data_IF_015823663617
#
_entry.id   IF_015823663617
#
_cell.length_a   1.000
_cell.length_b   1.000
_cell.length_c   1.000
_cell.angle_alpha   90.00
_cell.angle_beta   90.00
_cell.angle_gamma   90.00
#
_symmetry.space_group_name_H-M   'P 1'
#
loop_
_entity.id
_entity.type
_entity.pdbx_description
1 polymer ?
#
# COMPACT_ATOMS: atom_id res chain seq x y z
N UNK A 1 -1.38 42.28 -20.26
CA UNK A 1 -2.06 41.34 -19.57
C UNK A 1 -1.80 39.78 -19.26
N UNK A 2 -1.04 39.62 -18.15
CA UNK A 2 -0.82 38.40 -18.10
C UNK A 2 -1.90 36.93 -17.96
N UNK A 3 -2.05 36.34 -18.83
CA UNK A 3 -3.10 35.16 -19.00
C UNK A 3 -3.21 34.66 -18.05
N UNK A 4 -4.58 34.82 -17.69
CA UNK A 4 -5.25 34.26 -16.26
C UNK A 4 -5.00 32.52 -16.67
N UNK A 5 -3.91 31.95 -15.89
CA UNK A 5 -3.64 30.76 -16.02
C UNK A 5 -3.93 29.45 -15.43
N UNK A 6 -5.41 30.04 -14.80
CA UNK A 6 -5.70 29.15 -14.12
C UNK A 6 -6.74 28.02 -14.39
N UNK A 7 -6.71 27.70 -16.10
CA UNK A 7 -7.94 26.61 -16.56
C UNK A 7 -6.97 25.04 -16.11
N UNK A 8 -8.21 24.57 -15.53
CA UNK A 8 -8.04 23.09 -15.26
C UNK A 8 -7.60 22.33 -16.41
N UNK A 9 -6.46 21.59 -16.40
CA UNK A 9 -6.50 20.29 -17.77
C UNK A 9 -7.10 18.68 -17.00
N UNK A 10 -6.87 18.51 -15.84
CA UNK A 10 -7.30 17.76 -14.92
C UNK A 10 -7.85 18.22 -13.48
N UNK A 11 -8.69 17.72 -12.62
CA UNK A 11 -8.51 17.73 -11.52
C UNK A 11 -9.75 16.41 -11.05
N UNK A 12 -8.76 16.07 -9.64
CA UNK A 12 -9.44 14.71 -9.19
C UNK A 12 -9.46 14.92 -7.30
N UNK A 13 -11.06 15.50 -7.14
CA UNK A 13 -10.69 16.09 -5.89
C UNK A 13 -11.33 14.72 -5.46
N UNK A 14 -10.15 15.14 -3.57
CA UNK A 14 -9.83 15.93 -2.90
C UNK A 14 -8.27 15.78 -3.36
N UNK A 15 -7.63 15.10 -4.00
CA UNK A 15 -6.25 14.59 -4.51
C UNK A 15 -5.70 15.75 -5.04
N UNK A 16 -5.61 16.17 -6.40
CA UNK A 16 -4.81 17.19 -6.92
C UNK A 16 -5.48 17.58 -7.97
N UNK A 17 -4.99 18.96 -8.57
CA UNK A 17 -5.15 19.79 -9.36
C UNK A 17 -4.03 19.79 -10.85
N UNK A 18 -4.38 19.81 -12.09
CA UNK A 18 -3.30 19.89 -13.14
C UNK A 18 -3.98 21.44 -13.75
N UNK A 19 -2.89 22.18 -14.11
CA UNK A 19 -3.55 23.06 -14.98
C UNK A 19 -2.82 23.04 -16.13
N UNK A 20 -3.70 23.65 -17.08
CA UNK A 20 -2.87 23.51 -18.67
C UNK A 20 -1.57 24.11 -18.80
N UNK A 21 -1.11 24.70 -18.20
CA UNK A 21 0.62 25.19 -18.35
C UNK A 21 1.42 23.92 -17.53
N UNK A 22 0.49 23.51 -16.91
CA UNK A 22 1.77 21.82 -16.46
C UNK A 22 1.74 21.84 -14.92
N UNK A 23 1.26 23.36 -14.31
CA UNK A 23 1.60 23.13 -12.88
C UNK A 23 0.60 21.91 -12.44
N UNK A 24 1.38 21.33 -11.11
CA UNK A 24 0.43 20.32 -10.67
C UNK A 24 0.13 20.96 -8.73
N UNK A 25 -0.85 21.14 -8.29
CA UNK A 25 -1.33 21.19 -7.29
C UNK A 25 -1.78 20.06 -6.20
N UNK A 26 -1.23 19.46 -5.67
CA UNK A 26 -1.62 18.59 -4.79
C UNK A 26 -2.27 19.08 -3.55
N UNK A 27 -3.49 18.68 -3.39
CA UNK A 27 -4.32 19.42 -2.36
C UNK A 27 -4.70 18.35 -0.96
N UNK A 28 -4.17 17.25 -1.36
CA UNK A 28 -3.87 15.88 -0.12
C UNK A 28 -2.48 15.41 -0.03
N UNK A 29 -2.12 14.91 1.30
CA UNK A 29 -0.93 14.38 1.59
C UNK A 29 0.54 15.23 1.67
N UNK A 30 -0.30 17.04 2.24
CA UNK A 30 0.98 18.06 2.07
C UNK A 30 1.30 17.89 4.00
N UNK A 31 0.77 17.23 4.38
CA UNK A 31 0.94 17.31 5.82
C UNK A 31 1.88 16.63 6.30
N UNK A 32 3.70 17.08 6.45
CA UNK A 32 4.48 16.37 6.45
C UNK A 32 5.30 16.08 8.30
N UNK A 33 5.02 15.00 9.05
CA UNK A 33 5.71 14.80 10.24
C UNK A 33 7.32 14.73 10.34
N UNK A 34 8.13 15.23 10.86
CA UNK A 34 9.31 14.52 11.35
C UNK A 34 9.04 13.18 11.67
N UNK A 35 10.22 12.25 11.39
CA UNK A 35 10.04 11.00 12.29
C UNK A 35 10.26 11.50 13.88
N UNK A 36 9.99 10.28 14.70
CA UNK A 36 9.70 11.01 16.05
C UNK A 36 9.45 9.69 16.92
N UNK A 37 9.49 9.66 18.66
CA UNK A 37 9.12 8.80 19.17
C UNK A 37 7.32 9.05 19.39
N UNK A 38 6.78 8.09 19.01
CA UNK A 38 5.29 8.97 19.17
C UNK A 38 4.86 8.73 20.81
N UNK A 39 4.21 9.57 21.05
CA UNK A 39 3.35 10.18 22.51
C UNK A 39 2.69 8.69 22.66
N UNK A 40 1.64 8.50 22.58
CA UNK A 40 0.91 7.23 22.80
C UNK A 40 1.14 6.30 22.46
N UNK A 41 2.05 5.61 21.57
CA UNK A 41 2.58 4.36 21.26
C UNK A 41 4.11 3.86 21.19
N UNK A 42 4.72 5.37 22.02
CA UNK A 42 6.17 4.45 21.90
C UNK A 42 6.63 4.19 20.71
N UNK A 43 6.47 4.12 19.96
CA UNK A 43 6.65 3.84 18.17
C UNK A 43 8.13 4.75 18.24
N UNK A 44 9.22 4.37 17.80
CA UNK A 44 9.85 4.74 17.63
C UNK A 44 9.98 4.91 16.17
N UNK A 45 10.27 5.82 15.21
CA UNK A 45 10.76 6.19 13.51
C UNK A 45 12.00 6.50 13.11
N UNK A 46 12.69 6.78 12.36
CA UNK A 46 13.64 6.79 11.22
C UNK A 46 13.10 6.96 9.89
N UNK A 47 13.88 7.81 9.17
CA UNK A 47 13.93 8.09 7.50
C UNK A 47 15.11 7.44 6.92
N UNK A 48 14.98 6.88 6.20
CA UNK A 48 16.61 5.66 5.64
C UNK A 48 16.14 6.38 4.04
N UNK A 49 17.42 6.47 3.01
CA UNK A 49 17.87 6.60 1.50
C UNK A 49 17.41 5.04 1.32
N UNK A 50 16.83 4.30 0.64
CA UNK A 50 17.03 3.16 0.00
C UNK A 50 17.77 3.46 -1.55
N UNK A 51 17.54 4.44 -2.16
CA UNK A 51 18.42 4.86 -3.24
C UNK A 51 18.33 6.02 -3.50
N UNK A 52 19.40 6.88 -3.13
CA UNK A 52 19.06 8.67 -3.22
C UNK A 52 19.35 9.21 -4.81
N UNK A 53 19.90 8.56 -5.86
CA UNK A 53 20.21 8.55 -6.97
C UNK A 53 18.85 8.72 -7.88
N UNK A 54 17.62 8.63 -7.44
CA UNK A 54 16.13 8.48 -7.57
C UNK A 54 15.46 8.88 -6.52
N UNK A 55 16.03 9.79 -5.55
CA UNK A 55 14.96 10.16 -4.51
C UNK A 55 14.30 8.71 -3.91
N UNK A 56 14.28 7.53 -3.54
CA UNK A 56 13.36 6.61 -3.23
C UNK A 56 14.12 6.47 -1.77
N UNK A 57 13.15 6.51 -0.84
CA UNK A 57 13.42 6.63 0.72
C UNK A 57 12.12 6.11 1.75
N UNK A 58 12.22 5.59 2.77
CA UNK A 58 11.09 4.77 3.44
C UNK A 58 11.71 5.05 5.16
N UNK A 59 10.09 5.83 5.55
CA UNK A 59 10.28 5.54 7.34
C UNK A 59 10.28 4.28 7.43
N UNK A 60 11.61 4.00 8.47
CA UNK A 60 11.41 2.84 9.46
C UNK A 60 10.56 2.89 11.07
N UNK A 61 9.64 1.93 11.46
CA UNK A 61 8.90 1.91 12.32
C UNK A 61 9.73 1.16 13.52
N UNK A 62 9.65 1.21 14.56
CA UNK A 62 10.44 0.06 15.64
C UNK A 62 9.58 0.43 16.74
N UNK A 63 9.34 -0.84 17.21
CA UNK A 63 8.04 -0.75 18.62
C UNK A 63 8.73 -0.64 20.02
N UNK A 64 8.38 0.15 20.95
CA UNK A 64 9.00 0.77 22.10
C UNK A 64 9.91 -0.24 22.72
N UNK A 65 9.27 -1.65 22.66
CA UNK A 65 9.91 -3.12 23.69
C UNK A 65 10.60 -3.70 22.96
N UNK A 66 11.06 -3.44 21.74
CA UNK A 66 11.59 -4.03 20.82
C UNK A 66 13.40 -4.80 21.42
N UNK A 67 13.25 -6.04 21.86
CA UNK A 67 14.06 -6.66 22.47
C UNK A 67 15.37 -7.77 20.98
N UNK A 68 16.47 -6.81 21.07
CA UNK A 68 17.47 -7.35 19.69
C UNK A 68 17.39 -9.36 19.70
N UNK A 69 17.48 -9.39 21.33
CA UNK A 69 17.52 -11.33 21.18
C UNK A 69 16.00 -12.00 20.68
N UNK A 70 14.88 -11.46 20.25
CA UNK A 70 13.83 -11.86 19.84
C UNK A 70 13.27 -10.69 18.42
N UNK A 71 14.03 -11.05 17.58
CA UNK A 71 13.45 -10.71 16.24
C UNK A 71 12.11 -10.92 15.79
N UNK A 72 11.11 -9.39 15.29
CA UNK A 72 10.14 -9.10 15.53
C UNK A 72 9.78 -9.59 13.90
N UNK A 73 8.69 -10.28 13.51
CA UNK A 73 8.09 -9.78 11.97
C UNK A 73 8.36 -8.45 10.75
N UNK A 74 8.43 -8.63 9.76
CA UNK A 74 8.57 -7.45 9.25
C UNK A 74 7.70 -6.93 8.19
N UNK A 75 7.56 -5.86 8.24
CA UNK A 75 5.94 -5.29 7.39
C UNK A 75 6.29 -4.39 5.89
N UNK A 76 6.83 -4.49 5.16
CA UNK A 76 6.42 -3.53 4.07
C UNK A 76 5.39 -2.73 4.06
N UNK A 77 5.34 -1.83 4.23
CA UNK A 77 4.09 -0.66 3.91
C UNK A 77 4.01 0.01 2.37
N UNK A 78 3.23 0.31 2.00
CA UNK A 78 3.02 1.02 0.87
C UNK A 78 1.57 2.16 1.01
N UNK A 79 1.67 3.03 0.90
CA UNK A 79 0.93 3.60 0.90
C UNK A 79 -0.23 4.28 -0.14
N UNK A 80 -1.38 4.68 -0.35
CA UNK A 80 -2.43 4.86 -0.65
C UNK A 80 -2.49 6.37 -1.71
N UNK A 81 -3.68 6.80 -2.19
CA UNK A 81 -3.29 8.31 -2.80
C UNK A 81 -3.75 8.00 -4.04
N UNK A 82 -4.01 6.77 -4.85
CA UNK A 82 -4.10 6.85 -6.45
C UNK A 82 -3.02 6.84 -6.99
N UNK A 83 -1.92 6.07 -6.67
CA UNK A 83 -0.35 6.05 -6.92
C UNK A 83 -0.17 8.06 -7.53
N UNK A 84 -1.14 9.01 -6.87
CA UNK A 84 -0.67 10.55 -7.37
C UNK A 84 -0.19 11.50 -5.96
N UNK A 85 -0.50 10.82 -5.06
CA UNK A 85 -0.54 11.72 -3.72
C UNK A 85 -0.46 11.11 -2.73
N UNK A 86 -0.03 11.49 -1.22
CA UNK A 86 0.62 11.22 0.31
C UNK A 86 1.68 10.68 -0.02
N UNK A 87 2.64 10.37 1.00
CA UNK A 87 3.65 10.00 1.32
C UNK A 87 3.87 9.34 2.85
N UNK A 88 5.16 8.25 2.34
CA UNK A 88 5.27 7.70 3.94
C UNK A 88 5.35 8.71 5.32
N UNK A 89 5.87 9.75 5.26
CA UNK A 89 5.91 10.82 5.85
C UNK A 89 5.06 11.95 6.44
N UNK A 90 3.62 11.30 5.27
CA UNK A 90 2.48 12.10 5.77
C UNK A 90 2.04 11.95 7.15
N UNK A 91 1.36 12.70 7.92
CA UNK A 91 0.71 13.04 9.19
C UNK A 91 -0.54 11.42 9.33
N UNK A 92 -1.16 10.92 8.38
CA UNK A 92 -2.14 10.22 8.67
C UNK A 92 -1.56 8.86 8.40
N UNK A 93 -0.40 8.58 7.56
CA UNK A 93 0.44 7.33 7.73
C UNK A 93 1.15 6.71 8.55
N UNK A 94 1.94 8.38 9.02
CA UNK A 94 2.48 8.21 10.27
C UNK A 94 1.51 7.65 11.83
N UNK A 95 0.79 8.19 11.51
CA UNK A 95 -0.49 7.86 12.80
C UNK A 95 -0.70 6.39 12.32
N UNK A 96 -1.47 5.99 11.51
CA UNK A 96 -1.82 4.64 10.97
C UNK A 96 -0.86 3.71 11.33
N UNK A 97 0.83 3.87 11.06
CA UNK A 97 2.07 2.99 11.43
C UNK A 97 1.99 2.82 12.68
N UNK A 98 2.20 4.00 13.41
CA UNK A 98 2.44 4.22 14.53
C UNK A 98 1.85 3.26 15.74
N UNK A 99 0.48 3.11 15.23
CA UNK A 99 -0.90 2.02 16.09
C UNK A 99 -0.67 0.98 15.84
N UNK A 100 -0.25 0.77 14.12
CA UNK A 100 -0.12 -0.77 14.06
C UNK A 100 1.42 -1.41 14.10
N UNK A 101 2.23 -0.50 14.19
CA UNK A 101 3.78 -1.18 14.70
C UNK A 101 3.07 -1.56 16.28
N UNK A 102 2.57 -0.71 17.32
CA UNK A 102 2.82 -1.23 18.38
C UNK A 102 1.43 -1.99 18.28
N UNK A 103 0.49 -2.79 18.18
CA UNK A 103 -0.58 -3.44 17.93
C UNK A 103 0.32 -4.69 17.34
N UNK A 104 0.43 -4.70 16.36
CA UNK A 104 1.43 -6.10 15.91
C UNK A 104 2.74 -6.10 16.22
N UNK A 105 3.63 -5.88 17.28
CA UNK A 105 4.60 -5.67 17.74
C UNK A 105 5.84 -6.19 16.43
N UNK A 106 5.78 -5.14 15.11
CA UNK A 106 6.45 -5.03 14.23
C UNK A 106 7.02 -4.79 13.77
N UNK A 107 8.60 -4.66 13.06
CA UNK A 107 9.70 -3.59 12.24
C UNK A 107 8.27 -3.40 11.02
N UNK A 108 8.41 -2.13 10.72
CA UNK A 108 7.60 -1.60 9.54
C UNK A 108 8.67 -0.85 8.89
N UNK A 109 8.68 -0.79 7.61
CA UNK A 109 9.29 -0.02 6.53
C UNK A 109 8.42 0.16 5.58
N UNK A 110 7.65 1.90 5.52
CA UNK A 110 6.93 2.68 4.85
C UNK A 110 7.57 3.57 3.87
N UNK A 111 7.13 2.61 2.31
CA UNK A 111 7.83 3.18 1.47
C UNK A 111 7.52 4.73 0.65
N UNK A 112 8.59 5.27 0.19
CA UNK A 112 7.75 6.71 0.03
C UNK A 112 8.11 6.52 -1.66
N UNK A 113 7.34 5.86 -2.55
CA UNK A 113 7.71 5.58 -3.59
C UNK A 113 7.18 6.85 -4.39
N UNK A 114 7.94 6.74 -5.78
CA UNK A 114 7.38 7.89 -6.85
C UNK A 114 6.17 7.98 -7.22
N UNK A 115 5.56 9.29 -7.30
CA UNK A 115 4.61 9.63 -7.77
C UNK A 115 4.09 10.09 -9.22
N UNK A 116 2.94 9.42 -9.67
CA UNK A 116 2.50 10.25 -10.92
C UNK A 116 1.79 10.94 -10.81
N UNK A 117 1.70 12.40 -11.75
CA UNK A 117 2.05 11.84 -12.99
C UNK A 117 4.12 12.13 -13.49
N UNK A 118 4.48 13.17 -12.46
CA UNK A 118 6.29 13.08 -12.89
C UNK A 118 6.46 11.96 -13.08
N UNK A 119 5.89 10.77 -11.97
CA UNK A 119 6.38 9.11 -12.68
C UNK A 119 5.54 8.45 -12.69
N UNK A 120 4.85 8.29 -14.31
CA UNK A 120 4.19 6.86 -14.71
C UNK A 120 4.22 5.78 -13.94
N UNK A 121 3.42 5.06 -13.73
CA UNK A 121 3.36 3.97 -13.98
C UNK A 121 4.04 2.97 -14.68
N UNK A 122 4.63 2.16 -14.66
CA UNK A 122 4.93 1.12 -13.73
C UNK A 122 5.96 2.03 -12.93
N UNK A 123 6.57 2.97 -12.49
CA UNK A 123 7.33 3.58 -12.24
C UNK A 123 7.35 2.68 -10.29
N UNK A 124 6.50 3.22 -9.68
CA UNK A 124 6.03 2.60 -8.13
C UNK A 124 6.13 1.44 -7.98
N UNK A 125 6.17 0.51 -8.35
CA UNK A 125 5.95 -0.75 -8.70
C UNK A 125 7.50 -0.92 -8.80
N UNK A 126 8.36 -0.63 -9.40
CA UNK A 126 10.17 -0.50 -9.51
C UNK A 126 10.35 -0.32 -8.16
N UNK A 127 10.11 1.08 -7.75
CA UNK A 127 10.23 1.36 -6.43
C UNK A 127 10.12 0.68 -5.39
N UNK A 128 9.21 -0.13 -5.61
CA UNK A 128 8.34 -0.90 -4.45
C UNK A 128 9.62 -1.93 -4.56
N UNK A 129 9.14 -2.56 -5.44
CA UNK A 129 10.74 -3.80 -5.58
C UNK A 129 12.25 -3.57 -5.37
N UNK A 130 12.72 -2.55 -5.44
CA UNK A 130 14.12 -1.88 -5.27
C UNK A 130 14.06 -1.86 -4.08
N UNK A 131 12.92 -1.29 -3.32
CA UNK A 131 12.66 -1.30 -1.84
C UNK A 131 12.37 -2.27 -1.22
N UNK A 132 11.93 -3.85 -1.30
CA UNK A 132 11.77 -5.37 -0.77
C UNK A 132 13.11 -5.58 -1.10
N UNK A 133 13.97 -5.25 -2.14
CA UNK A 133 15.47 -6.00 -2.36
C UNK A 133 16.11 -5.47 -1.68
N UNK A 134 15.92 -4.04 -1.29
CA UNK A 134 17.11 -2.93 -0.15
C UNK A 134 16.91 -3.82 1.40
N UNK A 135 15.56 -4.30 1.35
CA UNK A 135 15.14 -4.63 2.87
C UNK A 135 15.93 -6.29 3.03
N UNK A 136 16.11 -6.98 1.64
CA UNK A 136 16.78 -8.36 1.72
C UNK A 136 18.59 -8.09 1.92
N UNK A 137 18.92 -6.87 1.45
CA UNK A 137 20.40 -6.70 1.23
C UNK A 137 20.83 -6.52 2.82
N UNK A 138 20.21 -5.74 4.32
CA UNK A 138 20.06 -5.04 5.20
C UNK A 138 20.86 -6.63 5.79
N UNK A 139 20.13 -7.99 5.78
CA UNK A 139 20.76 -9.23 6.56
C UNK A 139 21.92 -9.40 5.43
N UNK A 140 22.61 -8.85 4.83
CA UNK A 140 24.04 -9.06 4.43
C UNK A 140 25.12 -8.18 4.43
N UNK A 141 26.27 -9.24 4.85
CA UNK A 141 27.51 -8.26 5.49
C UNK A 141 27.40 -6.28 4.73
N UNK A 142 27.14 -6.59 3.70
CA UNK A 142 26.74 -5.26 2.96
C UNK A 142 25.94 -4.12 3.61
N UNK A 143 24.72 -4.71 4.50
CA UNK A 143 23.68 -3.88 5.02
C UNK A 143 24.51 -3.22 5.71
N UNK A 144 23.73 -2.18 6.03
CA UNK A 144 24.13 -0.82 7.00
C UNK A 144 22.86 -0.25 7.95
N UNK A 145 21.96 -0.75 7.36
CA UNK A 145 20.50 -0.45 8.42
C UNK A 145 20.20 -1.45 9.62
N UNK A 146 20.56 -0.51 10.77
CA UNK A 146 20.64 -1.51 11.96
C UNK A 146 19.36 -2.17 12.60
N UNK A 147 18.36 -1.39 12.85
CA UNK A 147 17.06 -1.33 12.71
C UNK A 147 16.31 -2.75 12.75
N UNK A 148 16.61 -2.85 10.79
CA UNK A 148 16.27 -4.09 10.11
C UNK A 148 17.32 -5.30 10.74
N UNK A 149 18.54 -5.04 10.41
CA UNK A 149 19.41 -6.13 11.28
C UNK A 149 19.41 -6.77 12.60
N UNK A 150 19.03 -5.69 13.56
CA UNK A 150 18.92 -6.26 14.95
C UNK A 150 17.75 -6.62 15.07
N UNK A 151 16.50 -6.20 14.79
CA UNK A 151 15.49 -6.63 14.79
C UNK A 151 14.38 -7.59 13.77
N UNK A 152 14.45 -7.08 12.67
CA UNK A 152 13.84 -7.86 11.88
C UNK A 152 14.22 -9.12 11.34
N UNK A 153 12.87 -10.01 11.60
CA UNK A 153 13.06 -11.22 11.47
C UNK A 153 12.30 -11.27 9.18
N UNK A 154 13.41 -11.50 8.35
CA UNK A 154 13.43 -12.09 7.26
C UNK A 154 13.01 -13.15 7.25
N UNK A 155 12.53 -14.15 7.32
CA UNK A 155 11.43 -15.81 7.80
C UNK A 155 10.21 -15.28 7.87
N UNK A 156 9.80 -13.81 8.30
CA UNK A 156 8.45 -13.19 8.62
C UNK A 156 8.37 -12.22 8.68
N UNK A 157 8.02 -12.19 6.54
CA UNK A 157 8.19 -10.99 6.22
C UNK A 157 6.66 -10.94 5.14
N UNK A 158 5.89 -9.71 5.56
CA UNK A 158 4.78 -9.24 5.39
C UNK A 158 4.40 -8.14 4.02
N UNK A 159 4.01 -7.81 3.48
CA UNK A 159 3.62 -6.68 2.89
C UNK A 159 2.11 -6.23 3.13
N UNK A 160 2.15 -5.21 3.03
CA UNK A 160 0.98 -4.11 3.68
C UNK A 160 0.50 -3.24 2.60
N UNK A 161 -0.81 -2.51 2.49
CA UNK A 161 -1.09 -1.48 1.67
C UNK A 161 -2.15 -0.87 1.91
N UNK A 162 -2.87 0.00 1.81
CA UNK A 162 -3.81 0.62 1.17
C UNK A 162 -4.43 1.28 -0.15
N UNK A 163 -5.58 1.03 -0.38
CA UNK A 163 -5.75 2.06 -2.30
C UNK A 163 -5.03 1.56 -3.22
N UNK A 164 -4.28 2.08 -3.66
CA UNK A 164 -3.30 2.29 -4.68
C UNK A 164 -1.67 1.36 -3.96
N UNK A 165 -1.60 1.35 -2.98
CA UNK A 165 -0.62 0.37 -1.98
C UNK A 165 -1.04 -0.84 -1.83
N UNK A 166 -2.21 -0.92 -1.42
CA UNK A 166 -2.55 -2.24 -1.75
C UNK A 166 -2.54 -3.01 -2.97
N UNK A 167 -2.94 -2.35 -3.73
CA UNK A 167 -2.25 -2.34 -5.56
C UNK A 167 -0.90 -3.13 -5.67
N UNK A 168 0.32 -1.93 -5.45
CA UNK A 168 1.33 -2.48 -5.02
C UNK A 168 1.54 -3.44 -4.02
N UNK A 169 1.10 -3.76 -3.22
CA UNK A 169 1.53 -4.82 -2.07
C UNK A 169 1.28 -6.52 -2.65
N UNK A 170 0.15 -6.24 -3.50
CA UNK A 170 -0.37 -7.53 -4.50
C UNK A 170 0.80 -7.60 -5.50
N UNK A 171 1.33 -6.85 -6.23
CA UNK A 171 2.30 -7.25 -7.64
C UNK A 171 3.17 -7.07 -6.97
N UNK A 172 3.70 -6.47 -5.78
CA UNK A 172 5.09 -7.19 -5.67
C UNK A 172 4.99 -8.59 -4.85
N UNK A 173 4.13 -9.08 -4.34
CA UNK A 173 3.86 -10.70 -3.91
C UNK A 173 3.62 -11.24 -5.54
N UNK A 174 3.27 -11.26 -6.17
CA UNK A 174 2.71 -11.77 -7.70
C UNK A 174 4.40 -11.51 -8.20
N UNK A 175 5.27 -10.64 -7.92
CA UNK A 175 6.96 -10.54 -8.43
C UNK A 175 7.47 -11.90 -8.16
N UNK A 176 7.25 -11.71 -6.14
CA UNK A 176 7.88 -12.77 -5.30
C UNK A 176 7.55 -13.71 -6.09
N UNK A 177 6.47 -14.18 -6.41
CA UNK A 177 6.07 -15.61 -6.57
C UNK A 177 7.01 -15.89 -7.98
N UNK A 178 7.06 -15.14 -8.90
CA UNK A 178 7.63 -15.72 -10.47
C UNK A 178 9.18 -15.45 -10.30
N UNK A 179 9.88 -14.23 -9.89
CA UNK A 179 11.08 -13.93 -9.63
C UNK A 179 12.02 -14.86 -8.52
N UNK A 180 11.24 -15.30 -7.70
CA UNK A 180 11.92 -15.90 -6.39
C UNK A 180 12.93 -15.15 -6.20
N UNK A 181 12.51 -14.17 -4.83
CA UNK A 181 13.51 -13.11 -4.49
C UNK A 181 14.24 -14.31 -3.14
N UNK A 182 15.83 -14.46 -2.45
CA UNK A 182 15.96 -15.35 -1.57
C UNK A 182 16.10 -14.31 -0.89
N UNK A 183 16.21 -14.79 -0.07
CA UNK A 183 16.86 -14.16 2.05
C UNK A 183 15.62 -13.39 2.65
N UNK A 184 14.64 -13.68 1.88
CA UNK A 184 13.27 -13.07 2.65
C UNK A 184 12.24 -14.79 2.58
N UNK A 185 11.00 -15.03 3.45
CA UNK A 185 10.25 -15.69 3.43
C UNK A 185 9.20 -14.79 3.48
N UNK A 186 8.03 -14.29 2.65
CA UNK A 186 7.27 -14.02 2.35
C UNK A 186 5.90 -15.02 2.73
N UNK A 187 5.00 -14.33 4.12
CA UNK A 187 4.27 -15.13 4.49
C UNK A 187 2.98 -15.01 4.40
N UNK A 188 2.84 -13.59 4.08
CA UNK A 188 1.18 -12.77 3.56
C UNK A 188 1.61 -11.68 3.00
N UNK A 189 0.01 -11.26 2.62
CA UNK A 189 -0.28 -9.81 1.90
C UNK A 189 -1.67 -9.07 3.13
N UNK A 190 -1.76 -7.84 3.46
CA UNK A 190 -2.64 -7.24 3.97
C UNK A 190 -3.15 -6.15 3.05
N UNK A 191 -3.99 -6.08 2.55
CA UNK A 191 -4.68 -5.33 1.66
C UNK A 191 -6.22 -4.25 2.01
N UNK A 192 -5.68 -3.21 2.54
CA UNK A 192 -6.60 -1.98 3.00
C UNK A 192 -7.49 -1.97 1.59
N UNK A 193 -8.65 -2.06 1.27
CA UNK A 193 -9.43 -1.63 0.28
C UNK A 193 -8.63 -1.38 -1.11
N UNK A 194 -8.44 -2.54 -1.19
CA UNK A 194 -6.96 -2.38 -2.33
C UNK A 194 -7.77 -1.52 -3.97
N UNK A 195 -7.44 -0.96 -4.60
CA UNK A 195 -7.57 -0.14 -5.44
C UNK A 195 -7.73 -1.04 -7.03
N UNK A 196 -7.90 -2.38 -6.72
CA UNK A 196 -8.64 -3.11 -7.93
C UNK A 196 -9.40 -2.75 -8.99
N UNK A 197 -9.59 -2.75 -10.38
CA UNK A 197 -10.26 -2.63 -10.83
C UNK A 197 -10.13 -3.44 -12.60
N UNK A 198 -11.09 -2.70 -13.25
CA UNK A 198 -11.63 -3.72 -14.57
C UNK A 198 -13.14 -3.04 -15.62
N UNK A 199 -12.21 -2.93 -16.71
CA UNK A 199 -13.31 -2.22 -17.69
C UNK A 199 -14.84 -2.68 -17.85
N UNK A 200 -15.41 -3.97 -17.49
CA UNK A 200 -16.53 -4.45 -17.13
C UNK A 200 -16.77 -4.62 -15.58
N UNK A 201 -18.03 -3.79 -15.31
CA UNK A 201 -19.11 -3.62 -14.05
C UNK A 201 -18.90 -4.95 -13.43
N UNK A 202 -18.47 -5.12 -12.20
CA UNK A 202 -19.33 -6.88 -11.46
C UNK A 202 -20.04 -6.25 -9.95
N UNK A 203 -20.60 -7.48 -9.91
CA UNK A 203 -21.93 -7.14 -9.13
C UNK A 203 -22.44 -5.84 -8.88
N UNK A 204 -22.61 -5.08 -7.51
CA UNK A 204 -22.90 -4.00 -7.46
C UNK A 204 -22.76 -2.48 -7.96
N UNK A 205 -21.48 -2.51 -8.44
CA UNK A 205 -20.33 -1.41 -9.18
C UNK A 205 -21.22 -0.36 -9.70
N UNK A 206 -22.55 -0.89 -10.68
CA UNK A 206 -23.08 -0.16 -11.49
C UNK A 206 -24.33 0.82 -10.72
N UNK A 207 -25.05 -0.30 -8.99
CA UNK A 207 -25.90 0.45 -8.56
C UNK A 207 -25.03 1.26 -7.20
N UNK A 208 -23.82 0.96 -7.16
CA UNK A 208 -23.46 1.84 -6.02
C UNK A 208 -22.69 3.28 -6.75
N UNK A 209 -23.47 4.25 -6.88
CA UNK A 209 -23.16 6.02 -7.40
C UNK A 209 -22.23 6.71 -6.60
N UNK A 210 -21.85 6.17 -5.30
CA UNK A 210 -21.01 6.77 -4.36
C UNK A 210 -19.71 7.41 -5.12
N UNK A 211 -19.26 7.13 -5.88
CA UNK A 211 -17.94 7.64 -7.03
C UNK A 211 -18.17 6.97 -8.63
N UNK A 212 -18.54 7.70 -9.32
CA UNK A 212 -18.81 7.60 -10.98
C UNK A 212 -17.47 6.44 -10.88
N UNK A 213 -17.14 5.56 -11.80
CA UNK A 213 -17.04 4.73 -12.26
C UNK A 213 -15.85 5.50 -13.21
N UNK A 214 -15.86 6.74 -13.55
CA UNK A 214 -15.71 7.09 -14.60
C UNK A 214 -13.89 7.92 -13.69
N UNK A 215 -14.18 8.16 -12.45
CA UNK A 215 -13.25 8.74 -11.49
C UNK A 215 -11.89 7.65 -11.26
N UNK A 216 -12.66 6.77 -11.50
CA UNK A 216 -10.98 5.40 -10.80
C UNK A 216 -10.21 5.61 -12.43
N UNK A 217 -11.31 4.92 -13.34
CA UNK A 217 -11.01 5.07 -14.80
C UNK A 217 -9.61 6.21 -15.23
N UNK A 218 -10.67 7.31 -14.98
CA UNK A 218 -9.52 8.71 -14.98
C UNK A 218 -8.68 8.51 -14.51
N UNK A 219 -8.82 8.58 -13.14
CA UNK A 219 -7.55 8.54 -12.37
C UNK A 219 -6.27 7.57 -12.47
N UNK A 220 -6.98 6.13 -12.93
CA UNK A 220 -5.88 5.12 -13.43
C UNK A 220 -5.20 5.83 -14.77
N UNK A 221 -5.86 6.18 -15.69
CA UNK A 221 -5.30 6.84 -16.80
C UNK A 221 -4.37 7.62 -16.74
N UNK A 222 -4.35 8.75 -15.95
CA UNK A 222 -3.71 9.26 -15.35
C UNK A 222 -2.49 8.95 -14.69
N UNK A 223 -2.39 7.96 -14.06
CA UNK A 223 -1.26 7.42 -13.25
C UNK A 223 -0.35 6.35 -14.30
N UNK A 224 -1.23 6.13 -15.23
CA UNK A 224 -0.66 5.34 -16.15
C UNK A 224 -1.00 5.38 -17.81
N UNK A 225 -0.47 6.66 -18.40
CA UNK A 225 -1.12 7.01 -19.46
C UNK A 225 -0.92 6.06 -20.47
N UNK A 226 0.38 5.05 -20.45
CA UNK A 226 0.66 4.20 -21.36
C UNK A 226 -0.74 2.93 -21.23
N UNK A 227 -1.50 2.93 -20.40
CA UNK A 227 -2.42 1.97 -20.12
C UNK A 227 -3.20 1.76 -20.95
N UNK A 228 -3.13 0.08 -21.89
CA UNK A 228 -4.11 -0.19 -23.40
C UNK A 228 -5.08 -0.96 -22.98
N UNK A 229 -5.65 -0.85 -21.70
CA UNK A 229 -6.96 -1.55 -21.11
C UNK A 229 -6.85 -1.81 -19.55
N UNK A 230 -8.15 -1.39 -19.31
CA UNK A 230 -8.69 -1.24 -17.55
C UNK A 230 -8.34 -2.86 -17.12
N UNK A 231 -8.25 -3.76 -17.57
CA UNK A 231 -8.17 -5.10 -17.88
C UNK A 231 -7.21 -5.99 -17.47
N UNK A 232 -5.87 -4.65 -17.54
CA UNK A 232 -4.68 -5.60 -16.95
C UNK A 232 -4.30 -6.00 -16.07
N UNK A 233 -3.38 -7.05 -16.17
CA UNK A 233 -3.10 -7.89 -14.57
C UNK A 233 -3.12 -7.34 -13.39
N UNK A 234 -2.40 -6.85 -13.56
CA UNK A 234 -1.71 -5.79 -12.15
C UNK A 234 -2.49 -5.02 -11.49
N UNK A 235 -3.92 -4.24 -12.20
CA UNK A 235 -5.03 -3.98 -11.93
C UNK A 235 -6.02 -4.41 -11.74
N UNK A 236 -6.09 -5.47 -12.38
CA UNK A 236 -7.13 -6.42 -12.30
C UNK A 236 -6.88 -7.85 -12.09
N UNK A 237 -6.53 -8.19 -10.99
CA UNK A 237 -5.82 -9.58 -11.06
C UNK A 237 -6.86 -10.87 -11.39
N UNK A 238 -8.37 -10.32 -11.13
CA UNK A 238 -8.79 -11.81 -12.25
C UNK A 238 -8.26 -12.01 -13.65
N UNK A 239 -7.82 -11.28 -13.99
CA UNK A 239 -7.24 -11.52 -15.66
C UNK A 239 -6.29 -11.83 -15.23
N UNK A 240 -5.53 -12.16 -14.39
CA UNK A 240 -4.31 -12.63 -14.25
C UNK A 240 -3.83 -14.26 -14.13
N UNK A 241 -3.58 -14.86 -15.79
CA UNK A 241 -3.62 -16.28 -15.75
C UNK A 241 -2.50 -16.76 -15.28
N UNK A 242 -1.92 -16.04 -14.40
CA UNK A 242 -0.56 -16.74 -13.49
C UNK A 242 -0.94 -16.24 -11.95
N UNK A 243 -2.23 -15.76 -11.59
CA UNK A 243 -2.51 -15.60 -9.96
C UNK A 243 -2.29 -16.85 -8.87
N UNK A 244 -2.38 -17.88 -9.21
CA UNK A 244 -1.69 -19.23 -8.83
C UNK A 244 -0.23 -19.02 -8.39
N UNK A 245 0.19 -18.28 -8.92
CA UNK A 245 1.85 -18.11 -8.89
C UNK A 245 2.30 -17.39 -7.40
N UNK A 246 1.44 -16.62 -7.03
CA UNK A 246 1.12 -15.53 -5.77
C UNK A 246 2.31 -15.75 -4.61
N UNK A 247 3.23 -15.56 -4.42
CA UNK A 247 4.34 -15.53 -3.79
C UNK A 247 4.53 -15.93 -2.31
N UNK A 248 3.09 -15.79 -1.76
CA UNK A 248 2.91 -15.87 -0.18
C UNK A 248 1.93 -16.70 0.24
N UNK A 249 1.87 -17.02 0.89
CA UNK A 249 0.87 -18.17 1.70
C UNK A 249 -0.46 -17.68 2.29
N UNK A 250 -0.64 -16.17 3.24
CA UNK A 250 -1.77 -15.87 3.61
C UNK A 250 -2.20 -14.63 3.02
N UNK A 251 -3.27 -14.46 2.39
CA UNK A 251 -3.81 -13.07 1.91
C UNK A 251 -4.98 -12.75 3.29
N UNK A 252 -4.77 -11.28 3.87
CA UNK A 252 -5.97 -10.75 4.24
C UNK A 252 -6.53 -9.37 3.85
N UNK A 253 -8.01 -9.49 3.06
CA UNK A 253 -8.30 -8.08 2.94
C UNK A 253 -9.24 -7.46 3.77
N UNK A 254 -9.54 -6.30 3.85
CA UNK A 254 -10.25 -5.50 4.38
C UNK A 254 -11.23 -4.66 3.30
N UNK A 255 -12.43 -4.82 3.46
CA UNK A 255 -13.38 -3.83 2.79
C UNK A 255 -14.53 -3.09 3.95
N UNK A 256 -14.57 -2.00 2.78
CA UNK A 256 -15.72 -0.88 3.88
C UNK A 256 -16.92 -0.95 2.92
N UNK A 257 -17.79 -1.29 3.68
CA UNK A 257 -19.15 -1.46 3.21
C UNK A 257 -19.51 -0.18 1.91
N UNK A 258 -19.41 0.97 2.56
CA UNK A 258 -19.09 2.15 2.01
C UNK A 258 -18.45 2.74 0.80
N UNK A 259 -17.32 1.62 0.60
CA UNK A 259 -16.23 1.87 -0.25
C UNK A 259 -16.67 1.45 -1.80
N UNK A 260 -16.38 1.86 -2.61
CA UNK A 260 -16.76 1.60 -4.08
C UNK A 260 -16.16 0.47 -4.53
N UNK A 261 -15.22 0.49 -3.88
CA UNK A 261 -13.84 -1.16 -4.45
C UNK A 261 -14.28 -2.16 -3.76
N UNK A 262 -15.09 -2.29 -2.92
CA UNK A 262 -15.54 -3.29 -2.01
C UNK A 262 -15.33 -4.19 -2.63
N UNK A 263 -16.36 -4.75 -3.85
CA UNK A 263 -16.85 -6.04 -4.25
C UNK A 263 -15.78 -6.37 -5.11
N UNK A 264 -14.51 -5.29 -5.77
CA UNK A 264 -13.66 -5.92 -6.15
C UNK A 264 -12.24 -6.48 -5.00
N UNK A 265 -12.77 -6.27 -3.67
CA UNK A 265 -11.92 -7.03 -2.71
C UNK A 265 -12.50 -8.18 -2.80
N UNK A 266 -14.52 -8.13 -2.38
CA UNK A 266 -14.49 -9.72 -2.44
C UNK A 266 -14.36 -10.50 -3.96
N UNK A 267 -14.83 -9.98 -4.89
CA UNK A 267 -14.05 -10.85 -6.09
C UNK A 267 -12.65 -11.38 -6.66
N UNK A 268 -11.64 -10.42 -5.88
CA UNK A 268 -10.56 -10.91 -5.86
C UNK A 268 -9.78 -12.18 -5.23
N UNK A 269 -10.88 -12.28 -3.55
CA UNK A 269 -11.03 -13.78 -2.98
C UNK A 269 -11.18 -14.55 -3.79
N UNK A 270 -12.53 -14.44 -4.71
CA UNK A 270 -12.65 -15.50 -5.86
C UNK A 270 -12.13 -15.94 -6.79
N UNK A 271 -11.37 -14.87 -6.96
CA UNK A 271 -10.34 -14.92 -7.91
C UNK A 271 -8.91 -16.06 -7.48
N UNK A 272 -8.67 -15.61 -6.89
CA UNK A 272 -7.47 -16.53 -5.75
C UNK A 272 -8.14 -17.84 -5.92
N UNK A 273 -9.30 -18.30 -5.24
CA UNK A 273 -9.61 -19.55 -5.27
C UNK A 273 -9.86 -20.43 -6.33
N UNK A 274 -10.63 -19.56 -7.52
CA UNK A 274 -10.77 -19.85 -8.88
C UNK A 274 -9.42 -20.62 -9.68
N UNK A 275 -8.64 -19.44 -9.50
CA UNK A 275 -6.97 -19.77 -10.04
C UNK A 275 -6.34 -20.71 -9.03
N UNK A 276 -6.83 -21.39 -8.07
CA UNK A 276 -6.17 -22.72 -7.46
C UNK A 276 -4.74 -22.09 -7.26
N UNK A 277 -4.42 -20.92 -6.47
CA UNK A 277 -3.84 -20.47 -5.28
C UNK A 277 -4.09 -21.46 -4.04
N UNK A 278 -2.73 -21.88 -3.57
CA UNK A 278 -2.68 -22.72 -2.17
C UNK A 278 -2.63 -22.42 -1.52
N UNK A 279 -2.98 -21.13 -0.78
CA UNK A 279 -2.47 -20.26 0.39
C UNK A 279 -4.28 -19.60 1.11
N UNK A 280 -4.18 -19.56 2.27
CA UNK A 280 -5.05 -18.40 2.75
C UNK A 280 -5.99 -17.66 2.61
N UNK A 281 -7.20 -17.31 1.99
CA UNK A 281 -7.43 -15.88 1.82
C UNK A 281 -9.17 -15.82 3.02
N UNK A 282 -8.47 -14.82 3.62
CA UNK A 282 -9.78 -13.75 4.32
C UNK A 282 -9.72 -12.91 3.56
N UNK A 283 -11.49 -12.24 3.72
CA UNK A 283 -11.90 -11.21 3.76
C UNK A 283 -12.78 -10.83 4.52
N UNK A 284 -12.08 -9.33 5.59
CA UNK A 284 -13.20 -8.93 6.67
C UNK A 284 -13.98 -7.83 5.44
N UNK A 285 -15.32 -7.51 5.48
CA UNK A 285 -15.67 -6.27 6.02
C UNK A 285 -16.24 -5.62 6.84
N UNK A 286 -15.98 -4.30 7.12
CA UNK A 286 -16.23 -3.17 8.15
C UNK A 286 -18.14 -2.76 7.51
N UNK A 287 -18.85 -2.40 8.04
CA UNK A 287 -20.41 -1.90 7.67
C UNK A 287 -20.98 -0.89 7.82
N UNK A 288 -19.82 -0.52 8.31
CA UNK A 288 -20.06 1.11 8.75
C UNK A 288 -19.20 1.86 7.81
N UNK A 289 -18.01 1.74 7.92
CA UNK A 289 -16.67 2.49 7.72
C UNK A 289 -16.42 2.89 5.70
N UNK A 290 -15.57 3.64 5.17
CA UNK A 290 -15.81 4.26 4.21
C UNK A 290 -14.50 3.92 3.54
N UNK A 291 -14.11 3.72 2.68
CA UNK A 291 -12.59 3.75 1.90
C UNK A 291 -11.25 4.69 3.01
N UNK A 292 -10.47 3.08 3.25
CA UNK A 292 -9.94 3.18 3.87
C UNK A 292 -9.37 3.72 5.44
N UNK A 293 -10.41 3.44 6.00
CA UNK A 293 -11.12 4.56 7.40
C UNK A 293 -9.85 3.90 8.48
N UNK A 294 -9.15 2.87 8.62
CA UNK A 294 -8.26 3.17 9.71
C UNK A 294 -7.08 3.77 9.04
N UNK A 295 -6.68 4.01 8.01
CA UNK A 295 -5.74 5.26 8.07
C UNK A 295 -6.09 6.84 8.43
N UNK A 296 -7.17 7.05 8.36
CA UNK A 296 -7.86 7.86 8.09
C UNK A 296 -7.73 8.13 10.04
N UNK A 297 -8.63 7.31 10.50
CA UNK A 297 -9.34 7.38 11.62
C UNK A 297 -8.36 5.84 12.81
N UNK A 298 -7.18 5.60 12.90
CA UNK A 298 -6.59 4.47 13.44
C UNK A 298 -6.73 4.24 14.81
N UNK A 299 -7.26 5.40 15.41
CA UNK A 299 -7.66 4.93 17.23
C UNK A 299 -9.15 5.17 17.11
N UNK A 300 -9.83 5.22 16.13
CA UNK A 300 -11.36 4.73 16.21
C UNK A 300 -11.56 3.29 16.79
N UNK A 301 -12.90 3.17 16.91
CA UNK A 301 -13.15 2.16 17.28
C UNK A 301 -12.79 0.97 16.51
N UNK A 302 -13.95 0.91 15.34
CA UNK A 302 -13.44 0.73 14.17
C UNK A 302 -12.14 0.21 13.56
N UNK A 303 -11.29 1.55 13.25
CA UNK A 303 -9.99 1.25 12.84
C UNK A 303 -8.48 0.34 13.84
N UNK A 304 -9.12 0.57 15.09
CA UNK A 304 -8.11 -0.38 16.28
C UNK A 304 -9.02 -1.62 16.14
N UNK A 305 -10.01 -2.36 15.91
CA UNK A 305 -10.41 -3.24 15.39
C UNK A 305 -9.91 -4.11 13.97
N UNK A 306 -9.81 -2.94 13.84
CA UNK A 306 -8.91 -3.65 11.80
C UNK A 306 -7.63 -3.61 12.57
N UNK A 307 -6.82 -3.17 13.24
CA UNK A 307 -5.62 -3.03 13.65
C UNK A 307 -5.22 -4.20 14.40
N UNK A 308 -5.85 -4.66 14.66
CA UNK A 308 -6.06 -5.99 15.95
C UNK A 308 -6.34 -7.30 15.05
N UNK A 309 -6.87 -7.25 13.92
CA UNK A 309 -7.06 -8.59 13.14
C UNK A 309 -5.79 -8.26 12.13
N UNK A 310 -5.06 -7.09 11.78
CA UNK A 310 -3.81 -7.28 11.26
C UNK A 310 -2.85 -7.66 12.22
N UNK A 311 -3.28 -7.75 13.04
CA UNK A 311 -1.51 -7.77 14.37
C UNK A 311 -1.83 -9.31 14.34
N UNK A 312 -3.06 -10.16 14.71
CA UNK A 312 -3.56 -11.47 14.73
C UNK A 312 -2.40 -12.09 13.49
N UNK A 313 -3.42 -11.51 12.55
CA UNK A 313 -2.72 -11.99 11.03
C UNK A 313 -1.06 -11.70 10.56
N UNK A 314 -0.85 -11.02 11.13
CA UNK A 314 1.04 -11.16 10.91
C UNK A 314 1.70 -11.98 12.63
N UNK A 315 0.94 -12.14 13.61
CA UNK A 315 1.69 -13.39 14.63
C UNK A 315 1.28 -14.55 14.64
N UNK A 316 0.50 -15.27 13.88
CA UNK A 316 0.23 -16.50 13.32
C UNK A 316 1.26 -17.38 12.79
#
# INVERSE_FOLDING_TARGET
>A
MAANNDELRHHFPPLLKEYTDGRIERLMGLDFVPPSVDPATRVQSKDVEIAPEINLSARIFLPANADPSKKLPLLLYFHGGGFIVESAFSAVYHKHLNFLVAEANVVAVSVNYRLAPEHPLPIAFEDSWLSLKWVVSQSTDAGHEKWIQDYADLGRVYLGGDSAGGTIAHNIAMRVGSEQLNGINLRGIFLNCPFFWGEDPILNEEKDLKLPRSFASKLLLYACPSISDCDEPWINPAKDKTLASLGCGKVLVYVAAKDPLKDRGWYYKDSLRESGWNGDVEVVEDKEEGHVFSVLCPDGVNGLAMLKKVASFINE
#
